data_IF_167187407775
#
_entry.id   IF_167187407775
#
_cell.length_a   1.000
_cell.length_b   1.000
_cell.length_c   1.000
_cell.angle_alpha   90.00
_cell.angle_beta   90.00
_cell.angle_gamma   90.00
#
_symmetry.space_group_name_H-M   'P 1'
#
loop_
_entity.id
_entity.type
_entity.pdbx_description
1 polymer ?
#
# COMPACT_ATOMS: atom_id res chain seq x y z
N UNK A 1 43.43 7.52 -18.70
CA UNK A 1 43.47 7.01 -17.34
C UNK A 1 42.31 7.72 -16.72
N UNK A 2 41.37 8.15 -15.72
CA UNK A 2 40.52 8.95 -14.54
C UNK A 2 39.35 9.24 -15.58
N UNK A 3 38.36 8.36 -15.95
CA UNK A 3 37.07 9.01 -15.97
C UNK A 3 36.44 8.92 -14.46
N UNK A 4 36.25 9.95 -14.15
CA UNK A 4 35.79 9.85 -12.55
C UNK A 4 34.58 9.24 -12.40
N UNK A 5 34.12 8.23 -11.33
CA UNK A 5 33.30 7.52 -11.47
C UNK A 5 32.25 8.40 -10.22
N UNK A 6 31.41 8.83 -10.80
CA UNK A 6 29.95 9.26 -10.11
C UNK A 6 29.85 8.25 -9.44
N UNK A 7 29.86 8.16 -8.52
CA UNK A 7 28.66 7.37 -7.13
C UNK A 7 27.57 7.66 -7.19
N UNK A 8 26.87 7.06 -7.84
CA UNK A 8 25.12 6.96 -8.05
C UNK A 8 24.54 6.65 -6.49
N UNK A 9 24.37 7.53 -5.81
CA UNK A 9 23.99 7.29 -4.52
C UNK A 9 21.81 6.90 -4.62
N UNK A 10 22.42 5.01 -4.93
CA UNK A 10 21.38 4.47 -5.16
C UNK A 10 20.49 4.53 -3.65
N UNK A 11 19.66 5.40 -3.41
CA UNK A 11 18.83 5.30 -2.26
C UNK A 11 18.34 4.13 -2.85
N UNK A 12 18.45 2.97 -2.21
CA UNK A 12 17.45 1.65 -2.02
C UNK A 12 16.66 2.05 -0.82
N UNK A 13 15.65 2.33 -1.89
CA UNK A 13 14.25 2.92 -1.14
C UNK A 13 13.54 1.76 -0.85
N UNK A 14 13.98 0.85 -0.02
CA UNK A 14 13.30 -0.03 0.44
C UNK A 14 11.84 0.12 1.09
N UNK A 15 11.12 -0.31 0.73
CA UNK A 15 9.93 0.31 1.12
C UNK A 15 9.34 0.00 2.91
N UNK A 16 8.90 1.45 3.62
CA UNK A 16 8.94 1.19 5.04
C UNK A 16 7.96 -0.04 5.44
N UNK A 17 8.43 -1.29 6.07
CA UNK A 17 7.37 -1.65 6.16
C UNK A 17 6.71 -1.51 7.88
N UNK A 18 5.41 -2.02 7.88
CA UNK A 18 5.05 -1.80 9.40
C UNK A 18 4.67 -3.44 9.93
N UNK A 19 4.39 -3.04 10.90
CA UNK A 19 3.39 -4.48 11.54
C UNK A 19 1.96 -4.18 11.19
N UNK A 20 1.15 -5.06 10.33
CA UNK A 20 -0.25 -4.74 10.68
C UNK A 20 -1.18 -5.10 11.47
N UNK A 21 -2.05 -5.17 12.54
CA UNK A 21 -2.63 -5.47 13.47
C UNK A 21 -3.90 -6.02 12.71
N UNK A 22 -3.97 -5.77 11.93
CA UNK A 22 -5.51 -6.32 10.63
C UNK A 22 -5.20 -7.23 10.17
N UNK A 23 -3.72 -7.69 9.87
CA UNK A 23 -3.69 -8.89 9.33
C UNK A 23 -3.03 -10.17 9.92
N UNK A 24 -3.58 -11.21 9.63
CA UNK A 24 -3.63 -12.46 10.27
C UNK A 24 -1.55 -12.68 10.55
N UNK A 25 -1.54 -12.76 11.94
CA UNK A 25 0.17 -13.52 11.98
C UNK A 25 1.15 -12.41 12.39
N UNK A 26 2.35 -12.57 12.24
CA UNK A 26 3.28 -11.45 12.41
C UNK A 26 3.68 -10.90 10.67
N UNK A 27 3.10 -11.11 9.91
CA UNK A 27 3.02 -10.39 8.10
C UNK A 27 3.22 -8.91 8.70
N UNK A 28 4.23 -8.22 7.97
CA UNK A 28 4.55 -7.12 7.73
C UNK A 28 4.07 -6.32 6.19
N UNK A 29 3.94 -5.71 6.03
CA UNK A 29 2.86 -4.93 4.84
C UNK A 29 3.68 -3.47 4.78
N UNK A 30 4.42 -2.55 3.48
CA UNK A 30 4.90 -1.43 3.17
C UNK A 30 3.57 -0.73 3.68
N UNK A 31 3.97 0.70 4.04
CA UNK A 31 3.20 1.76 4.46
C UNK A 31 2.17 1.99 2.83
N UNK A 32 3.19 1.88 1.86
CA UNK A 32 2.46 2.01 0.66
C UNK A 32 0.96 1.45 0.23
N UNK A 33 1.80 -0.49 0.61
CA UNK A 33 0.36 -1.26 0.35
C UNK A 33 -1.00 -1.22 1.29
N UNK A 34 -0.11 -0.84 2.65
CA UNK A 34 -1.34 -0.90 2.99
C UNK A 34 -2.57 0.52 3.04
N UNK A 35 -1.56 1.84 2.48
CA UNK A 35 -2.71 2.94 2.19
C UNK A 35 -3.46 2.58 0.75
N UNK A 36 -3.23 1.94 -0.30
CA UNK A 36 -3.41 0.81 -0.96
C UNK A 36 -4.76 0.39 -0.78
N UNK A 37 -4.63 -0.76 0.25
CA UNK A 37 -5.87 -1.70 0.94
C UNK A 37 -6.74 -0.96 1.14
N UNK A 38 -6.54 0.63 1.98
CA UNK A 38 -7.36 1.72 2.39
C UNK A 38 -8.30 2.13 1.24
N UNK A 39 -7.64 2.31 0.06
CA UNK A 39 -8.60 2.98 -1.14
C UNK A 39 -9.15 2.36 -1.31
N UNK A 40 -8.48 0.81 -1.70
CA UNK A 40 -9.41 -0.36 -2.48
C UNK A 40 -10.90 -0.48 -1.87
N UNK A 41 -10.64 -0.31 0.16
CA UNK A 41 -11.89 -0.62 0.49
C UNK A 41 -12.80 0.24 0.98
N UNK A 42 -12.02 1.67 0.49
CA UNK A 42 -13.21 2.83 0.00
C UNK A 42 -14.07 2.45 -1.41
N UNK A 43 -13.48 2.06 -2.40
CA UNK A 43 -13.64 1.93 -3.69
C UNK A 43 -14.81 0.69 -3.85
N UNK A 44 -14.39 -0.44 -3.29
CA UNK A 44 -15.34 -1.66 -3.07
C UNK A 44 -16.65 -1.60 -1.88
N UNK A 45 -16.57 -0.54 -1.11
CA UNK A 45 -18.25 -0.25 -0.25
C UNK A 45 -18.67 0.30 -1.26
N UNK A 46 -18.97 0.68 -2.59
CA UNK A 46 -19.94 1.09 -3.46
C UNK A 46 -20.04 -0.03 -4.57
N UNK A 47 -19.61 -1.26 -4.48
CA UNK A 47 -19.21 -1.92 -5.58
C UNK A 47 -20.09 -3.46 -5.23
N UNK A 48 -21.12 -4.12 -6.20
CA UNK A 48 -21.87 -5.38 -5.71
C UNK A 48 -20.00 -6.25 -6.24
N UNK A 49 -20.03 -7.26 -5.54
CA UNK A 49 -19.35 -8.10 -5.64
C UNK A 49 -19.75 -9.28 -6.96
N UNK A 50 -19.36 -9.30 -8.23
CA UNK A 50 -20.06 -10.16 -8.61
C UNK A 50 -19.41 -11.67 -8.68
N UNK A 51 -18.25 -12.37 -7.96
CA UNK A 51 -17.95 -13.88 -8.25
C UNK A 51 -17.06 -13.77 -6.55
N UNK A 52 -17.10 -15.46 -6.57
CA UNK A 52 -16.61 -15.19 -4.91
C UNK A 52 -15.27 -14.83 -4.88
N UNK A 53 -14.34 -14.26 -5.82
CA UNK A 53 -13.28 -14.06 -5.27
C UNK A 53 -13.35 -12.46 -5.09
N UNK A 54 -14.31 -11.78 -5.27
CA UNK A 54 -14.81 -10.56 -5.13
C UNK A 54 -15.49 -9.98 -3.83
N UNK A 55 -16.45 -11.49 -3.51
CA UNK A 55 -17.10 -11.28 -1.94
C UNK A 55 -15.57 -11.62 -1.07
N UNK A 56 -14.99 -12.46 -1.38
CA UNK A 56 -14.01 -12.76 -0.18
C UNK A 56 -13.00 -11.58 -0.26
N UNK A 57 -12.72 -10.71 -1.23
CA UNK A 57 -11.61 -9.66 -1.36
C UNK A 57 -12.29 -8.24 -0.50
N UNK A 58 -13.68 -8.14 -0.62
CA UNK A 58 -14.65 -7.11 0.29
C UNK A 58 -14.73 -7.64 1.45
N UNK A 59 -15.03 -9.00 2.16
CA UNK A 59 -15.17 -9.20 3.07
C UNK A 59 -12.92 -8.71 3.93
N UNK A 60 -12.22 -9.59 3.63
CA UNK A 60 -10.93 -9.16 3.98
C UNK A 60 -10.51 -7.77 3.94
N UNK A 61 -10.89 -6.67 2.86
CA UNK A 61 -10.98 -5.13 3.27
C UNK A 61 -12.04 -4.40 3.77
N UNK A 62 -12.91 -5.11 4.81
CA UNK A 62 -14.03 -4.39 5.03
C UNK A 62 -13.67 -3.86 6.08
N UNK A 63 -12.41 -4.40 6.97
CA UNK A 63 -11.52 -4.28 8.54
C UNK A 63 -11.08 -3.33 8.05
N UNK A 64 -10.60 -2.76 6.52
CA UNK A 64 -9.49 -1.47 6.30
C UNK A 64 -10.57 -0.20 5.98
N UNK A 65 -11.62 -0.81 6.09
CA UNK A 65 -12.36 0.94 5.02
C UNK A 65 -12.32 1.89 6.54
N UNK A 66 -12.40 1.55 8.23
CA UNK A 66 -12.16 2.59 8.90
C UNK A 66 -10.69 2.45 9.67
N UNK A 67 -9.48 2.29 8.91
CA UNK A 67 -8.59 1.84 9.55
C UNK A 67 -7.51 3.69 9.52
N UNK A 68 -7.04 3.95 10.93
CA UNK A 68 -6.91 5.10 10.96
C UNK A 68 -5.52 5.12 10.00
N UNK A 69 -4.64 4.16 10.42
CA UNK A 69 -2.85 3.82 10.00
C UNK A 69 -3.19 3.49 8.18
N UNK A 70 -4.25 3.26 7.83
CA UNK A 70 -4.94 2.94 6.51
C UNK A 70 -4.64 4.39 5.67
N UNK A 71 -5.56 5.30 6.55
CA UNK A 71 -6.02 6.83 6.20
C UNK A 71 -4.38 7.41 6.13
N UNK A 72 -3.89 7.41 6.58
CA UNK A 72 -2.89 8.19 6.86
C UNK A 72 -2.31 7.90 5.75
N UNK A 73 -1.67 6.48 5.77
CA UNK A 73 -1.20 6.32 4.54
C UNK A 73 -1.40 5.98 2.98
N UNK A 74 -2.57 6.81 2.75
CA UNK A 74 -3.16 6.83 1.52
C UNK A 74 -3.22 8.20 1.85
N UNK A 75 -3.56 9.06 2.66
CA UNK A 75 -3.05 10.20 2.57
C UNK A 75 -1.30 10.94 1.66
N UNK A 76 -0.16 10.09 2.72
CA UNK A 76 0.55 10.00 2.19
C UNK A 76 1.27 9.71 0.97
N UNK A 77 0.27 8.44 0.03
CA UNK A 77 0.35 8.57 -1.01
C UNK A 77 -0.03 9.43 -1.94
N UNK A 78 -1.20 10.69 -1.77
CA UNK A 78 -1.47 11.47 -2.54
C UNK A 78 -0.69 12.57 -2.68
N UNK A 79 0.61 12.61 -1.53
CA UNK A 79 1.14 13.67 -1.49
C UNK A 79 2.48 13.72 -1.84
N UNK A 80 2.91 11.97 -2.23
CA UNK A 80 4.14 11.48 -3.08
C UNK A 80 3.50 11.01 -4.43
N UNK A 81 3.42 11.78 -5.43
CA UNK A 81 2.74 11.54 -6.90
C UNK A 81 3.05 9.99 -7.30
N UNK A 82 2.61 9.63 -8.24
CA UNK A 82 2.51 7.94 -8.93
C UNK A 82 4.19 7.86 -9.19
N UNK A 83 4.51 7.25 -8.54
CA UNK A 83 6.03 6.78 -8.88
C UNK A 83 5.25 5.72 -10.43
N UNK A 84 5.62 6.68 -11.26
CA UNK A 84 6.02 5.67 -12.60
C UNK A 84 6.57 4.62 -12.48
N UNK A 85 6.11 3.78 -12.39
CA UNK A 85 7.08 2.43 -13.02
C UNK A 85 7.12 1.98 -14.23
N UNK A 86 7.67 1.58 -15.08
CA UNK A 86 7.62 1.75 -16.81
C UNK A 86 6.83 0.83 -17.12
#
# INVERSE_FOLDING_TARGET
MNVHRQSVSEKSAWPQLIRCARQPGSLRISKRACGLRYLEAQRMSHEVPRNDFEIVRSLGLEICRTCPLGEDNAKALSRCGPSRRN
#
